data_IF_173149441822
#
_entry.id   IF_173149441822
#
_cell.length_a   1.000
_cell.length_b   1.000
_cell.length_c   1.000
_cell.angle_alpha   90.00
_cell.angle_beta   90.00
_cell.angle_gamma   90.00
#
_symmetry.space_group_name_H-M   'P 1'
#
loop_
_entity.id
_entity.type
_entity.pdbx_description
1 polymer ?
#
# COMPACT_ATOMS: atom_id res chain seq x y z
N UNK A 1 20.02 2.83 1.88
CA UNK A 1 19.46 4.26 2.05
C UNK A 1 19.79 4.45 3.66
N UNK A 2 21.53 5.17 4.15
CA UNK A 2 21.48 5.56 5.25
C UNK A 2 20.90 6.36 5.66
N UNK A 3 20.29 6.98 7.41
CA UNK A 3 20.00 7.90 7.86
C UNK A 3 20.65 9.58 6.95
N UNK A 4 21.75 9.61 6.84
CA UNK A 4 22.49 10.86 6.48
C UNK A 4 22.28 10.87 4.77
N UNK A 5 21.61 9.86 3.76
CA UNK A 5 20.89 9.91 2.97
C UNK A 5 19.78 10.06 2.95
N UNK A 6 19.03 10.19 3.42
CA UNK A 6 17.26 10.67 3.76
C UNK A 6 17.21 11.61 3.76
N UNK A 7 18.52 12.36 4.86
CA UNK A 7 18.21 13.99 5.09
C UNK A 7 18.81 14.71 4.11
N UNK A 8 19.62 14.21 3.25
CA UNK A 8 20.09 14.60 2.34
C UNK A 8 19.20 15.13 0.92
N UNK A 9 18.01 14.33 0.87
CA UNK A 9 16.53 14.37 -0.46
C UNK A 9 16.67 15.85 0.16
N UNK A 10 16.07 15.85 1.37
CA UNK A 10 14.60 17.08 1.75
C UNK A 10 15.62 18.15 2.65
N UNK A 11 16.93 17.90 2.59
CA UNK A 11 17.39 18.74 3.46
C UNK A 11 17.40 19.00 5.17
N UNK A 12 18.69 19.56 5.90
CA UNK A 12 18.04 19.74 7.43
C UNK A 12 17.25 20.48 7.82
N UNK A 13 16.77 21.61 7.27
CA UNK A 13 16.18 22.70 7.54
C UNK A 13 14.87 22.44 7.02
N UNK A 14 14.22 21.20 5.87
CA UNK A 14 13.07 20.52 5.69
C UNK A 14 12.90 20.52 7.05
N UNK A 15 13.63 18.92 6.93
CA UNK A 15 13.60 17.93 8.04
C UNK A 15 12.75 18.79 9.49
N UNK A 16 14.04 19.75 9.77
CA UNK A 16 13.46 20.67 11.03
C UNK A 16 11.72 21.23 11.13
N UNK A 17 11.43 21.66 9.76
CA UNK A 17 10.38 22.03 9.52
C UNK A 17 9.11 21.34 9.54
N UNK A 18 9.23 20.28 9.09
CA UNK A 18 8.86 19.26 9.69
C UNK A 18 8.47 18.92 10.50
N UNK A 19 9.22 18.58 11.16
CA UNK A 19 9.35 17.79 12.99
C UNK A 19 8.48 18.69 13.78
N UNK A 20 8.87 19.80 13.40
CA UNK A 20 8.23 21.12 14.40
C UNK A 20 6.68 20.85 14.14
N UNK A 21 6.12 21.14 12.49
CA UNK A 21 4.92 21.36 12.27
C UNK A 21 4.30 19.22 12.92
N UNK A 22 4.83 18.48 12.99
CA UNK A 22 4.68 17.24 13.42
C UNK A 22 3.89 17.13 14.86
N UNK A 23 5.14 17.59 15.52
CA UNK A 23 4.68 17.86 16.94
C UNK A 23 3.60 18.63 17.42
N UNK A 24 3.35 19.49 16.98
CA UNK A 24 1.86 19.66 16.97
C UNK A 24 0.61 19.14 16.67
N UNK A 25 0.21 17.98 16.25
CA UNK A 25 -0.39 17.29 15.50
C UNK A 25 -0.80 16.28 16.79
N UNK A 26 -2.08 16.53 17.33
CA UNK A 26 -2.47 15.29 18.22
C UNK A 26 -2.02 13.96 17.73
N UNK A 27 -1.99 13.28 18.66
CA UNK A 27 -1.43 11.91 18.65
C UNK A 27 -2.46 11.35 18.18
N UNK A 28 -2.01 10.11 16.88
CA UNK A 28 -3.29 9.51 16.50
C UNK A 28 -4.09 8.53 17.00
N UNK A 29 -5.03 8.36 16.72
CA UNK A 29 -5.92 6.94 17.62
C UNK A 29 -5.55 5.38 17.09
N UNK A 30 -5.20 4.53 17.98
CA UNK A 30 -5.05 3.15 17.66
C UNK A 30 -5.65 2.61 16.57
N UNK A 31 -7.04 3.23 16.27
CA UNK A 31 -7.88 2.47 15.14
C UNK A 31 -7.28 3.30 13.91
N UNK A 32 -6.82 4.47 14.15
CA UNK A 32 -6.37 4.99 12.61
C UNK A 32 -4.87 4.80 11.96
N UNK A 33 -4.24 4.31 13.46
CA UNK A 33 -3.01 3.68 12.92
C UNK A 33 -3.08 2.19 12.52
N UNK A 34 -3.69 1.50 12.74
CA UNK A 34 -4.26 0.14 12.28
C UNK A 34 -5.06 0.09 10.69
N UNK A 35 -5.63 1.43 10.08
CA UNK A 35 -5.94 1.58 8.88
C UNK A 35 -4.94 1.63 8.61
N UNK A 36 -4.03 2.66 8.45
CA UNK A 36 -3.29 3.55 7.70
C UNK A 36 -2.22 1.92 7.71
N UNK A 37 -1.83 1.18 8.65
CA UNK A 37 -1.18 -0.30 8.57
C UNK A 37 -1.35 -1.26 7.58
N UNK A 38 -2.74 -1.05 7.08
CA UNK A 38 -3.37 -2.20 6.45
C UNK A 38 -2.96 -1.43 5.24
N UNK A 39 -3.38 -0.49 5.23
CA UNK A 39 -3.18 0.77 3.60
C UNK A 39 -1.56 0.42 2.96
N UNK A 40 -0.50 0.55 4.01
CA UNK A 40 0.58 0.77 3.50
C UNK A 40 1.33 -0.49 3.33
N UNK A 41 0.64 -1.62 3.89
CA UNK A 41 1.14 -3.14 3.56
C UNK A 41 0.96 -3.74 2.27
N UNK A 42 -0.73 -3.05 1.71
CA UNK A 42 -1.34 -3.60 0.66
C UNK A 42 -1.47 -2.29 -0.19
N UNK A 43 -0.92 -1.65 -0.38
CA UNK A 43 -1.60 -0.26 -1.19
C UNK A 43 -2.05 -0.53 -2.85
N UNK A 44 -1.81 -2.12 -3.23
CA UNK A 44 -2.57 -2.19 -4.36
C UNK A 44 -3.83 -2.67 -4.46
N UNK A 45 -4.40 -3.08 -3.03
CA UNK A 45 -4.98 -3.87 -2.34
C UNK A 45 -5.34 -5.29 -2.44
N UNK A 46 -6.24 -6.08 -2.49
CA UNK A 46 -6.40 -7.08 -3.15
C UNK A 46 -6.03 -7.42 -4.21
N UNK A 47 -5.20 -8.33 -5.00
CA UNK A 47 -5.82 -8.39 -6.14
C UNK A 47 -6.75 -9.20 -6.62
N UNK A 48 -7.83 -9.16 -7.04
CA UNK A 48 -8.79 -9.86 -7.69
C UNK A 48 -8.47 -11.38 -8.37
N UNK A 49 -9.03 -12.57 -7.69
CA UNK A 49 -8.46 -13.54 -7.96
C UNK A 49 -8.99 -13.73 -9.56
N UNK A 50 -7.75 -14.77 -10.45
CA UNK A 50 -8.09 -14.72 -11.80
C UNK A 50 -9.47 -15.52 -11.59
N UNK A 51 -10.43 -15.23 -13.02
CA UNK A 51 -11.84 -16.61 -12.86
C UNK A 51 -11.03 -17.58 -13.01
N UNK A 52 -11.36 -18.51 -12.55
CA UNK A 52 -11.05 -19.84 -12.37
C UNK A 52 -10.78 -20.47 -13.93
N UNK A 53 -9.43 -21.26 -14.67
CA UNK A 53 -9.69 -21.67 -15.89
C UNK A 53 -10.46 -23.01 -16.13
N UNK A 54 -11.06 -22.67 -15.50
CA UNK A 54 -12.30 -24.62 -16.00
C UNK A 54 -13.49 -24.07 -16.82
N UNK A 55 -13.68 -23.13 -16.63
CA UNK A 55 -15.59 -23.10 -17.31
C UNK A 55 -15.28 -22.58 -18.82
N UNK A 56 -14.07 -22.38 -19.33
CA UNK A 56 -14.16 -22.36 -21.38
C UNK A 56 -14.23 -23.77 -21.83
N UNK A 57 -13.49 -24.71 -21.73
CA UNK A 57 -12.68 -25.85 -22.16
C UNK A 57 -13.94 -26.86 -22.51
N UNK A 58 -15.18 -27.31 -21.83
CA UNK A 58 -16.32 -28.78 -21.77
C UNK A 58 -17.10 -27.91 -22.82
N UNK A 59 -17.20 -27.08 -22.68
CA UNK A 59 -18.60 -26.76 -24.24
C UNK A 59 -18.36 -27.00 -25.30
N UNK A 60 -17.05 -27.03 -25.77
CA UNK A 60 -16.81 -27.10 -27.80
C UNK A 60 -16.48 -28.69 -27.86
N UNK A 61 -16.24 -29.05 -27.21
CA UNK A 61 -16.53 -31.02 -27.63
C UNK A 61 -17.22 -32.13 -27.15
N UNK A 62 -18.61 -31.21 -27.19
CA UNK A 62 -20.05 -32.61 -27.13
C UNK A 62 -20.62 -31.69 -27.93
N UNK A 63 -20.38 -31.01 -29.27
CA UNK A 63 -20.87 -30.70 -29.93
C UNK A 63 -20.70 -31.32 -31.32
N UNK A 64 -19.74 -32.07 -31.37
CA UNK A 64 -19.31 -32.65 -32.64
C UNK A 64 -18.85 -34.34 -31.92
N UNK A 65 -20.65 -34.58 -32.20
CA UNK A 65 -20.60 -36.27 -32.22
C UNK A 65 -22.16 -36.54 -33.13
#
# INVERSE_FOLDING_TARGET
MTREERLAVLGADTVAAIRARVKQAPEPSDELVEELRRIMTNPAGEIPAPPRPHAVWRAEREAEV
#
